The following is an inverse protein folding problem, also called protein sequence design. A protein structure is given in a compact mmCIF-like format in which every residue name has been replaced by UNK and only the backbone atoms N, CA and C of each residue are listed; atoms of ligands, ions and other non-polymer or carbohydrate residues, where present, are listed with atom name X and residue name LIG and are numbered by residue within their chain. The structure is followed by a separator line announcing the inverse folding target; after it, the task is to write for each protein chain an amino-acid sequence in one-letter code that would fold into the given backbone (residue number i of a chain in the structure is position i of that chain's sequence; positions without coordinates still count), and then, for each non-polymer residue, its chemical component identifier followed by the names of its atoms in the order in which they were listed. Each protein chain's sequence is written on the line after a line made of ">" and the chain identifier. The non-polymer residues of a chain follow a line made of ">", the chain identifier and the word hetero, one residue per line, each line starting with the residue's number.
data_IF_571246928519
#
_entry.id   IF_571246928519
#
_cell.length_a   1.000
_cell.length_b   1.000
_cell.length_c   1.000
_cell.angle_alpha   90.00
_cell.angle_beta   90.00
_cell.angle_gamma   90.00
#
_symmetry.space_group_name_H-M   'P 1'
#
loop_
_entity.id
_entity.type
_entity.pdbx_description
1 polymer ?
#
# COMPACT_ATOMS: atom_id res chain seq x y z
N UNK A 1 -73.11 22.99 12.08
CA UNK A 1 -71.77 21.44 11.16
C UNK A 1 -70.27 22.41 10.95
N UNK A 2 -69.56 21.67 11.87
CA UNK A 2 -68.34 22.15 12.09
C UNK A 2 -67.18 21.12 10.97
N UNK A 3 -67.00 20.98 10.45
CA UNK A 3 -65.72 20.60 9.67
C UNK A 3 -64.74 21.01 10.00
N UNK A 4 -63.86 20.33 10.88
CA UNK A 4 -62.60 19.68 11.47
C UNK A 4 -61.54 19.40 10.00
N UNK A 5 -60.55 20.35 9.66
CA UNK A 5 -59.74 19.69 8.59
C UNK A 5 -58.39 19.03 9.43
N UNK A 6 -57.98 17.74 9.09
CA UNK A 6 -57.03 17.10 9.83
C UNK A 6 -55.90 17.57 8.31
N UNK A 7 -55.01 18.34 8.82
CA UNK A 7 -53.32 18.34 8.14
C UNK A 7 -52.75 17.31 8.33
N UNK A 8 -52.41 16.24 7.82
CA UNK A 8 -51.32 15.00 7.24
C UNK A 8 -50.09 15.89 7.44
N UNK A 9 -49.00 15.72 7.94
CA UNK A 9 -47.71 15.79 8.34
C UNK A 9 -46.76 14.88 7.52
N UNK A 10 -46.60 15.14 6.39
CA UNK A 10 -45.57 13.52 5.95
C UNK A 10 -44.22 14.11 7.05
N UNK A 11 -44.17 13.59 7.54
CA UNK A 11 -42.40 13.66 8.51
C UNK A 11 -41.45 12.73 6.82
N UNK A 12 -40.84 13.64 6.41
CA UNK A 12 -39.79 13.00 5.11
C UNK A 12 -38.61 12.37 6.29
N UNK A 13 -38.44 11.01 5.92
CA UNK A 13 -37.39 10.24 6.85
C UNK A 13 -36.33 10.58 5.84
N UNK A 14 -35.47 11.57 5.97
CA UNK A 14 -34.12 11.20 5.38
C UNK A 14 -33.18 10.45 6.02
N UNK A 15 -32.86 9.14 5.07
CA UNK A 15 -32.10 7.78 5.84
C UNK A 15 -31.08 8.59 5.62
N UNK A 16 -30.11 8.63 6.54
CA UNK A 16 -28.62 8.83 6.35
C UNK A 16 -27.73 8.26 6.05
N UNK A 17 -27.29 7.68 4.62
CA UNK A 17 -26.81 6.58 4.10
C UNK A 17 -25.19 6.48 4.76
N UNK A 18 -25.34 5.47 5.51
CA UNK A 18 -23.82 5.43 6.14
C UNK A 18 -23.10 4.97 5.20
N UNK A 19 -21.82 5.44 4.73
CA UNK A 19 -21.54 5.37 3.67
C UNK A 19 -20.22 4.73 4.26
N UNK A 20 -19.77 3.82 3.97
CA UNK A 20 -18.62 3.02 4.48
C UNK A 20 -17.94 3.44 4.72
N UNK A 21 -16.82 3.52 5.47
CA UNK A 21 -15.63 4.59 5.76
C UNK A 21 -14.59 3.28 5.02
N UNK A 22 -14.58 2.13 4.61
CA UNK A 22 -13.54 0.87 4.36
C UNK A 22 -14.35 0.34 2.57
N UNK A 23 -13.35 1.05 1.82
CA UNK A 23 -13.63 0.49 0.61
C UNK A 23 -12.33 -1.04 0.18
N UNK A 24 -13.13 -2.11 -0.44
CA UNK A 24 -12.15 -3.19 -1.03
C UNK A 24 -12.41 -3.09 -2.73
N UNK A 25 -13.57 -2.52 -3.08
CA UNK A 25 -13.91 -2.42 -4.61
C UNK A 25 -13.54 -1.40 -5.27
N UNK A 26 -12.34 -0.43 -6.75
CA UNK A 26 -11.96 0.17 -6.62
C UNK A 26 -13.54 0.93 -7.57
N UNK A 27 -14.74 -0.26 -7.90
CA UNK A 27 -15.51 0.56 -8.25
C UNK A 27 -16.93 1.18 -7.52
N UNK A 28 -16.63 -0.05 -6.68
CA UNK A 28 -17.55 0.54 -5.76
C UNK A 28 -17.12 2.26 -4.93
N UNK A 29 -15.91 2.33 -4.62
CA UNK A 29 -15.08 3.27 -3.91
C UNK A 29 -15.44 4.82 -5.10
N UNK A 30 -15.04 4.46 -6.00
CA UNK A 30 -15.23 5.38 -7.17
C UNK A 30 -16.48 6.06 -7.69
N UNK A 31 -17.77 5.50 -7.30
CA UNK A 31 -19.14 5.80 -7.29
C UNK A 31 -19.58 6.82 -5.76
N UNK A 32 -19.29 6.17 -4.69
CA UNK A 32 -19.81 6.36 -3.55
C UNK A 32 -18.66 7.58 -2.72
N UNK A 33 -17.74 7.49 -3.16
CA UNK A 33 -16.53 8.73 -2.72
C UNK A 33 -16.09 9.52 -3.69
N UNK A 34 -16.48 10.81 -4.15
CA UNK A 34 -15.38 11.36 -5.45
C UNK A 34 -14.46 11.54 -5.34
N UNK A 35 -13.66 11.42 -3.74
CA UNK A 35 -12.34 12.06 -3.54
C UNK A 35 -11.78 11.03 -4.26
N UNK A 36 -12.37 9.50 -3.60
CA UNK A 36 -11.23 8.46 -4.55
C UNK A 36 -10.87 8.50 -5.84
N UNK A 37 -11.37 9.45 -6.94
CA UNK A 37 -11.18 9.77 -8.66
C UNK A 37 -10.15 10.81 -8.68
N UNK A 38 -10.02 11.78 -7.42
CA UNK A 38 -8.90 12.61 -7.44
C UNK A 38 -7.80 11.99 -6.61
N UNK A 39 -7.70 11.32 -5.78
CA UNK A 39 -7.09 10.54 -5.00
C UNK A 39 -5.80 10.09 -5.95
N UNK A 40 -4.62 10.34 -6.13
CA UNK A 40 -3.55 9.56 -7.13
C UNK A 40 -1.96 9.96 -7.40
N UNK A 41 -1.44 9.21 -8.36
CA UNK A 41 -0.24 10.07 -8.71
C UNK A 41 -0.22 10.95 -9.35
N UNK A 42 0.40 12.30 -9.48
CA UNK A 42 0.60 13.15 -10.60
C UNK A 42 2.05 13.57 -11.51
N UNK A 43 1.88 13.19 -12.76
CA UNK A 43 3.28 13.07 -13.59
C UNK A 43 3.28 12.83 -14.74
N UNK A 44 4.30 12.37 -14.85
CA UNK A 44 5.04 11.49 -16.14
C UNK A 44 5.36 10.16 -15.28
N UNK A 45 4.71 9.13 -16.37
CA UNK A 45 5.34 7.78 -15.99
C UNK A 45 6.50 7.51 -16.79
N UNK A 46 7.86 8.29 -16.61
CA UNK A 46 8.83 8.16 -17.20
C UNK A 46 9.98 8.90 -16.09
N UNK A 47 11.40 8.86 -16.34
CA UNK A 47 12.60 9.09 -15.53
C UNK A 47 12.94 10.49 -16.24
N UNK A 48 13.42 11.33 -15.21
CA UNK A 48 14.33 12.42 -15.89
C UNK A 48 13.27 14.21 -15.45
N UNK A 49 11.80 13.67 -15.18
CA UNK A 49 11.22 14.78 -15.02
C UNK A 49 10.94 15.84 -14.16
N UNK A 50 11.02 16.97 -13.67
CA UNK A 50 11.20 17.45 -12.56
C UNK A 50 10.61 17.09 -11.58
N UNK A 51 9.22 17.25 -11.74
CA UNK A 51 8.09 17.30 -10.57
C UNK A 51 7.44 15.98 -10.98
N UNK A 52 6.68 15.25 -9.64
CA UNK A 52 5.62 14.76 -9.27
C UNK A 52 5.17 14.83 -8.17
N UNK A 53 3.60 14.52 -8.15
CA UNK A 53 3.22 14.73 -7.06
C UNK A 53 2.36 13.37 -6.63
N UNK A 54 2.10 13.31 -5.31
CA UNK A 54 1.05 12.39 -4.67
C UNK A 54 0.00 13.45 -4.29
N UNK A 55 -1.19 12.91 -4.24
CA UNK A 55 -2.50 13.40 -4.08
C UNK A 55 -3.38 12.16 -2.70
N UNK A 56 -3.67 12.64 -1.91
CA UNK A 56 -4.35 11.29 -0.89
C UNK A 56 -5.47 12.33 -0.55
N UNK A 57 -6.38 11.42 -0.55
CA UNK A 57 -7.49 11.49 0.18
C UNK A 57 -7.51 11.28 1.87
N UNK A 58 -8.21 12.46 2.67
CA UNK A 58 -8.51 12.61 3.55
C UNK A 58 -9.78 12.47 4.72
N UNK A 59 -10.45 12.51 3.75
CA UNK A 59 -12.15 12.09 4.18
C UNK A 59 -12.30 13.47 4.22
N UNK A 60 -14.22 13.24 3.96
CA UNK A 60 -14.54 14.85 4.21
C UNK A 60 -14.46 15.82 3.07
N UNK A 61 -13.44 15.33 1.58
CA UNK A 61 -13.32 16.23 1.14
C UNK A 61 -12.36 16.94 0.93
N UNK A 62 -11.31 16.75 2.21
CA UNK A 62 -10.09 17.04 2.55
C UNK A 62 -9.21 15.69 1.72
N UNK A 63 -8.17 17.23 1.42
CA UNK A 63 -6.86 16.48 0.84
C UNK A 63 -5.64 16.73 1.04
N UNK A 64 -4.74 15.72 1.37
CA UNK A 64 -2.81 15.91 1.56
C UNK A 64 -2.53 15.90 0.03
N UNK A 65 -1.95 16.39 -0.29
CA UNK A 65 -0.50 16.43 -1.29
C UNK A 65 0.85 16.95 -1.49
N UNK A 66 1.44 16.03 -2.21
CA UNK A 66 3.20 16.58 -2.13
C UNK A 66 3.41 16.74 -3.20
N UNK A 67 4.64 18.00 -3.50
CA UNK A 67 5.16 17.80 -4.61
C UNK A 67 6.51 17.62 -4.77
N UNK A 68 6.85 16.87 -5.42
CA UNK A 68 7.80 15.62 -5.30
C UNK A 68 8.84 16.17 -6.50
N UNK A 69 9.86 16.62 -5.86
CA UNK A 69 11.23 16.89 -7.13
C UNK A 69 12.03 15.65 -7.67
N UNK A 70 11.78 16.09 -8.93
CA UNK A 70 12.79 14.84 -9.90
C UNK A 70 11.50 13.58 -10.20
N UNK A 71 10.63 13.75 -10.06
CA UNK A 71 9.46 13.19 -10.29
C UNK A 71 8.64 12.30 -9.12
N UNK A 72 8.20 10.91 -9.92
CA UNK A 72 7.94 9.85 -9.28
C UNK A 72 8.75 9.16 -8.50
N UNK A 73 8.46 8.42 -7.26
CA UNK A 73 9.56 6.95 -6.86
C UNK A 73 9.53 6.09 -7.70
N UNK A 74 11.03 6.16 -7.80
CA UNK A 74 11.30 4.94 -8.60
C UNK A 74 11.69 5.61 -10.12
N UNK A 75 11.01 7.04 -10.47
CA UNK A 75 11.22 7.59 -11.65
C UNK A 75 12.62 8.73 -11.55
N UNK A 76 12.89 9.04 -10.68
CA UNK A 76 14.17 10.05 -10.32
C UNK A 76 13.39 11.20 -9.16
N UNK A 77 12.43 10.59 -8.20
CA UNK A 77 12.41 11.19 -6.96
C UNK A 77 13.33 10.14 -5.86
N UNK A 78 13.88 10.75 -4.93
CA UNK A 78 14.61 10.01 -3.89
C UNK A 78 13.84 10.81 -2.50
N UNK A 79 14.70 9.85 -1.78
CA UNK A 79 14.42 10.72 -0.09
C UNK A 79 15.38 11.88 0.41
N UNK A 80 16.24 11.88 -0.12
CA UNK A 80 17.36 13.06 -0.41
C UNK A 80 16.60 14.84 -1.13
N UNK A 81 15.62 14.57 -2.01
CA UNK A 81 14.98 15.43 -2.57
C UNK A 81 14.13 16.28 -2.01
N UNK A 82 13.66 17.70 -2.52
CA UNK A 82 12.65 17.86 -1.70
C UNK A 82 11.16 17.77 -2.23
N UNK A 83 10.90 17.04 -0.70
CA UNK A 83 9.02 17.35 -0.70
C UNK A 83 8.43 17.92 -0.14
N UNK A 84 7.57 18.73 -0.82
CA UNK A 84 6.47 19.88 -0.36
C UNK A 84 5.14 19.27 -0.30
N UNK A 85 4.70 19.32 1.12
CA UNK A 85 3.43 19.53 1.67
C UNK A 85 2.20 20.70 1.30
N UNK A 86 1.01 20.18 0.58
CA UNK A 86 0.29 21.40 0.40
C UNK A 86 -1.12 20.40 1.01
N UNK A 87 -1.76 20.94 1.66
CA UNK A 87 -3.39 20.85 1.90
C UNK A 87 -4.49 21.50 1.53
N UNK A 88 -5.92 20.94 1.65
CA UNK A 88 -6.78 21.11 1.23
C UNK A 88 -8.06 21.04 0.88
N UNK A 89 -8.78 21.18 0.17
CA UNK A 89 -9.90 20.83 0.19
C UNK A 89 -11.53 21.07 -1.50
N UNK A 90 -11.82 20.30 -1.43
CA UNK A 90 -12.81 20.23 -2.49
C UNK A 90 -14.13 20.94 -2.32
N UNK A 91 -14.22 21.35 -3.16
CA UNK A 91 -15.92 22.79 -3.30
C UNK A 91 -16.20 22.20 -4.77
N UNK A 92 -17.08 22.66 -5.04
CA UNK A 92 -17.90 22.90 -6.45
C UNK A 92 -16.75 22.63 -7.53
N UNK A 93 -16.89 20.74 -7.37
CA UNK A 93 -16.03 20.22 -8.52
C UNK A 93 -14.58 20.76 -8.53
N UNK A 94 -13.92 21.42 -7.85
CA UNK A 94 -12.35 21.63 -7.69
C UNK A 94 -11.85 21.21 -6.27
N UNK A 95 -10.80 21.22 -6.83
CA UNK A 95 -10.03 20.83 -5.00
C UNK A 95 -8.75 22.04 -5.20
N UNK A 96 -8.76 22.72 -4.19
CA UNK A 96 -7.93 23.63 -4.09
C UNK A 96 -6.71 23.79 -3.04
N UNK A 97 -5.55 23.26 -3.16
CA UNK A 97 -4.41 23.03 -2.19
C UNK A 97 -3.29 24.39 -2.27
N UNK A 98 -2.94 24.41 -0.97
CA UNK A 98 -1.97 25.18 -0.57
C UNK A 98 -0.84 24.51 0.74
N UNK A 99 0.69 25.09 0.10
CA UNK A 99 1.64 25.05 1.28
C UNK A 99 1.00 25.52 2.58
N UNK A 100 2.23 25.28 4.04
CA UNK A 100 1.74 26.40 5.06
C UNK A 100 2.06 27.51 4.74
N UNK A 101 3.16 27.93 4.38
CA UNK A 101 3.86 29.39 4.10
C UNK A 101 2.88 30.13 2.60
N UNK A 102 2.46 29.51 2.28
CA UNK A 102 0.90 29.52 1.11
C UNK A 102 1.51 30.24 -0.20
N UNK A 103 2.87 29.92 -0.37
CA UNK A 103 4.22 30.59 -1.52
C UNK A 103 3.44 29.55 -2.54
N UNK A 104 3.21 28.34 -2.37
CA UNK A 104 2.64 26.82 -3.31
C UNK A 104 1.46 26.82 -3.26
N UNK A 105 0.55 26.76 -4.18
CA UNK A 105 -0.87 26.65 -4.41
C UNK A 105 -1.10 25.41 -5.69
N UNK A 106 -1.72 24.76 -5.36
CA UNK A 106 -2.67 24.31 -6.71
C UNK A 106 -4.06 23.96 -6.64
N UNK A 107 -4.32 23.31 -8.07
CA UNK A 107 -5.33 23.08 -8.24
C UNK A 107 -5.26 21.91 -8.96
N UNK A 108 -6.28 21.03 -8.49
CA UNK A 108 -6.64 20.01 -9.35
C UNK A 108 -8.21 20.20 -9.94
N UNK A 109 -8.30 19.88 -11.37
CA UNK A 109 -9.53 19.97 -12.27
C UNK A 109 -9.30 18.89 -13.27
N UNK A 110 -10.13 18.25 -13.99
CA UNK A 110 -10.35 17.36 -14.97
C UNK A 110 -9.07 16.45 -15.00
N UNK A 111 -9.01 16.16 -14.28
CA UNK A 111 -7.77 14.91 -13.89
C UNK A 111 -6.35 15.66 -14.07
N UNK A 112 -6.06 16.68 -13.85
CA UNK A 112 -4.72 17.61 -13.75
C UNK A 112 -4.61 18.21 -12.42
N UNK A 113 -3.65 18.64 -12.34
CA UNK A 113 -2.85 19.39 -11.27
C UNK A 113 -1.89 20.85 -11.58
N UNK A 114 -3.16 21.83 -11.21
CA UNK A 114 -1.66 22.65 -12.01
C UNK A 114 -1.20 23.95 -10.26
N UNK A 115 0.39 24.08 -10.53
CA UNK A 115 0.71 24.20 -9.77
C UNK A 115 1.55 25.74 -9.72
N UNK A 116 1.44 26.26 -9.16
CA UNK A 116 1.60 27.83 -8.96
C UNK A 116 3.23 28.52 -7.70
N UNK A 117 3.98 28.96 -7.70
CA UNK A 117 4.64 29.22 -6.87
C UNK A 117 4.97 30.96 -7.25
N UNK A 118 4.51 31.56 -5.74
CA UNK A 118 4.52 33.05 -5.33
C UNK A 118 3.55 33.65 -6.58
N UNK A 119 2.80 32.94 -6.79
CA UNK A 119 1.52 33.26 -8.24
C UNK A 119 2.42 32.79 -9.46
N UNK A 120 3.30 32.64 -9.41
CA UNK A 120 3.65 32.15 -11.01
C UNK A 120 3.64 30.86 -11.58
N UNK A 121 3.34 30.36 -12.18
CA UNK A 121 3.32 28.80 -13.08
C UNK A 121 4.38 28.11 -12.58
N UNK A 122 4.20 26.89 -12.05
CA UNK A 122 5.47 26.35 -12.15
C UNK A 122 5.27 25.08 -12.77
N UNK A 123 4.32 24.07 -12.45
CA UNK A 123 4.37 23.15 -13.76
C UNK A 123 2.54 22.56 -13.32
N UNK A 124 2.02 22.11 -14.75
CA UNK A 124 1.33 21.11 -14.90
C UNK A 124 1.32 19.61 -15.42
N UNK A 125 0.77 18.89 -14.28
CA UNK A 125 1.02 17.59 -14.11
C UNK A 125 -0.68 16.30 -14.29
N UNK A 126 -0.63 15.83 -15.50
CA UNK A 126 -1.61 15.39 -15.40
C UNK A 126 -1.67 14.12 -14.37
N UNK A 127 -3.21 13.21 -13.75
CA UNK A 127 -3.28 12.31 -13.42
C UNK A 127 -2.48 11.05 -14.12
N UNK A 128 -1.92 10.01 -13.33
CA UNK A 128 -1.14 8.67 -13.89
C UNK A 128 -1.81 7.58 -13.37
N UNK A 129 -1.42 6.37 -13.90
CA UNK A 129 -2.22 4.68 -12.64
C UNK A 129 -0.91 4.21 -13.65
N UNK A 130 0.10 4.34 -12.35
CA UNK A 130 1.09 3.36 -12.65
C UNK A 130 0.77 2.01 -11.91
N UNK A 131 1.17 1.16 -12.98
CA UNK A 131 1.36 -0.72 -12.31
C UNK A 131 2.69 -0.94 -12.66
N UNK A 132 2.80 -2.15 -11.41
CA UNK A 132 3.88 -2.99 -11.16
C UNK A 132 4.73 -3.37 -12.42
N UNK A 133 5.74 -3.46 -12.65
CA UNK A 133 6.42 -3.90 -14.03
C UNK A 133 6.59 -5.46 -13.51
N UNK A 134 6.42 -6.27 -12.37
CA UNK A 134 6.11 -7.56 -12.24
C UNK A 134 4.84 -7.63 -12.21
N UNK A 135 3.31 -7.19 -12.28
CA UNK A 135 2.01 -7.13 -12.02
C UNK A 135 1.92 -8.37 -13.24
N UNK A 136 1.14 -9.59 -12.46
CA UNK A 136 0.54 -10.77 -13.17
C UNK A 136 2.00 -11.72 -13.91
N UNK A 137 3.34 -11.78 -13.30
CA UNK A 137 3.96 -12.40 -13.58
C UNK A 137 3.99 -13.92 -13.03
N UNK A 138 3.91 -14.42 -14.17
CA UNK A 138 3.84 -16.10 -14.01
C UNK A 138 4.72 -16.97 -13.19
N UNK A 139 4.65 -17.43 -12.60
CA UNK A 139 5.80 -18.45 -11.62
C UNK A 139 6.36 -19.06 -12.97
N UNK A 140 7.43 -19.09 -12.70
CA UNK A 140 8.84 -19.71 -13.58
C UNK A 140 8.72 -21.29 -13.08
N UNK A 141 9.85 -21.55 -14.30
CA UNK A 141 9.77 -23.29 -13.99
C UNK A 141 10.20 -23.57 -12.89
N UNK A 142 9.92 -24.66 -11.73
CA UNK A 142 10.21 -25.17 -10.92
C UNK A 142 9.68 -24.34 -9.12
N UNK A 143 8.75 -23.11 -9.84
CA UNK A 143 8.26 -22.47 -8.84
C UNK A 143 6.98 -23.44 -8.21
N UNK A 144 7.15 -23.26 -6.79
CA UNK A 144 5.71 -23.41 -5.71
C UNK A 144 4.44 -22.44 -5.57
N UNK A 145 3.19 -23.17 -6.56
CA UNK A 145 2.57 -22.24 -6.63
C UNK A 145 1.97 -22.19 -5.11
N UNK A 146 1.93 -21.44 -4.29
CA UNK A 146 1.26 -21.30 -3.20
C UNK A 146 -0.37 -20.21 -2.93
N UNK A 147 -0.83 -19.51 -4.23
CA UNK A 147 -2.16 -19.14 -4.72
C UNK A 147 -2.15 -18.42 -6.21
N UNK A 148 -3.00 -19.09 -6.35
CA UNK A 148 -3.47 -19.18 -8.22
C UNK A 148 -4.72 -18.16 -8.00
N UNK A 149 -5.82 -18.29 -6.80
CA UNK A 149 -6.85 -17.85 -7.06
C UNK A 149 -8.11 -18.91 -6.94
N UNK A 150 -7.52 -20.18 -7.39
CA UNK A 150 -8.55 -21.68 -7.51
C UNK A 150 -8.93 -22.50 -6.16
N UNK A 151 -7.70 -21.88 -5.14
CA UNK A 151 -7.56 -22.52 -3.73
C UNK A 151 -6.75 -22.41 -2.83
N UNK A 152 -7.07 -22.31 -1.63
CA UNK A 152 -5.85 -22.20 -0.76
C UNK A 152 -5.41 -23.24 0.11
N UNK A 153 -5.07 -24.34 0.25
CA UNK A 153 -5.46 -25.14 0.07
C UNK A 153 -3.72 -25.55 0.73
N UNK A 154 -2.68 -24.86 0.29
CA UNK A 154 -1.38 -24.79 0.45
C UNK A 154 -1.23 -23.52 1.92
N UNK A 155 -2.61 -23.22 2.45
CA UNK A 155 -2.37 -22.54 3.59
C UNK A 155 -3.52 -23.05 4.90
N UNK A 156 -3.18 -22.53 5.71
CA UNK A 156 -3.42 -23.26 7.00
C UNK A 156 -4.90 -23.09 7.64
N UNK A 157 -5.36 -22.31 6.85
CA UNK A 157 -6.81 -21.44 6.51
C UNK A 157 -7.69 -21.95 5.16
N UNK A 158 -8.08 -22.80 4.25
CA UNK A 158 -8.59 -22.77 3.44
C UNK A 158 -10.08 -21.49 3.15
N UNK A 159 -10.43 -21.48 3.95
CA UNK A 159 -11.34 -20.26 4.44
C UNK A 159 -10.90 -19.01 3.74
N UNK A 160 -9.80 -19.05 3.93
CA UNK A 160 -9.43 -17.23 3.42
C UNK A 160 -8.90 -17.14 1.95
N UNK A 161 -9.77 -17.96 1.32
CA UNK A 161 -10.07 -18.24 -0.27
C UNK A 161 -11.81 -16.97 -0.15
N UNK A 162 -11.89 -15.78 -0.86
CA UNK A 162 -12.73 -15.22 -0.81
C UNK A 162 -12.75 -14.63 -2.13
N UNK A 163 -13.85 -14.98 -3.26
CA UNK A 163 -14.08 -14.52 -4.40
C UNK A 163 -12.62 -14.73 -5.37
N UNK A 164 -12.10 -15.85 -5.15
CA UNK A 164 -11.04 -15.88 -6.09
C UNK A 164 -9.38 -15.05 -5.34
N UNK A 165 -9.59 -14.76 -4.43
CA UNK A 165 -8.59 -13.53 -3.84
C UNK A 165 -8.06 -14.13 -2.12
N UNK A 166 -7.29 -14.12 -1.78
CA UNK A 166 -6.82 -14.21 -0.07
C UNK A 166 -7.01 -13.28 0.54
N UNK A 167 -7.40 -13.27 1.10
CA UNK A 167 -7.49 -12.74 2.74
C UNK A 167 -6.53 -12.54 3.85
N UNK A 168 -6.63 -11.95 4.28
CA UNK A 168 -5.39 -11.68 5.73
C UNK A 168 -6.22 -12.37 6.34
N UNK A 169 -6.24 -13.53 7.32
CA UNK A 169 -7.35 -13.72 7.67
C UNK A 169 -5.92 -14.71 9.45
N UNK A 170 -4.74 -13.91 9.25
CA UNK A 170 -3.43 -14.49 10.52
C UNK A 170 -3.27 -16.17 9.60
N UNK A 171 -3.22 -16.11 8.50
CA UNK A 171 -2.70 -17.25 7.74
C UNK A 171 -1.14 -17.62 7.30
N UNK A 172 -0.90 -18.83 7.67
CA UNK A 172 0.72 -19.47 7.29
C UNK A 172 0.91 -20.59 6.39
N UNK A 173 1.60 -20.75 5.39
CA UNK A 173 1.80 -21.50 4.26
C UNK A 173 2.03 -22.79 5.15
N UNK A 174 1.86 -24.21 5.00
CA UNK A 174 1.92 -25.22 5.38
C UNK A 174 3.40 -26.03 5.27
N UNK A 175 3.69 -25.56 4.15
CA UNK A 175 5.14 -25.81 3.59
C UNK A 175 6.01 -24.64 4.29
N UNK A 176 7.47 -25.27 4.74
CA UNK A 176 8.01 -24.21 5.28
C UNK A 176 9.49 -24.13 4.37
N UNK A 177 9.96 -23.02 4.53
CA UNK A 177 10.90 -22.97 3.09
C UNK A 177 12.24 -22.22 4.36
N UNK A 178 13.42 -22.43 3.62
CA UNK A 178 14.83 -21.98 3.98
C UNK A 178 14.98 -20.35 3.61
N UNK A 179 15.50 -20.83 2.16
CA UNK A 179 15.83 -19.33 1.79
C UNK A 179 15.29 -19.50 0.20
N UNK A 180 14.50 -18.47 -0.54
CA UNK A 180 14.05 -18.46 -1.30
C UNK A 180 13.60 -16.92 -2.24
N UNK A 181 13.04 -17.09 -3.53
CA UNK A 181 12.61 -15.91 -4.01
C UNK A 181 10.69 -16.32 -3.67
N UNK A 182 10.50 -15.19 -3.83
CA UNK A 182 8.82 -15.09 -3.62
C UNK A 182 8.63 -13.87 -3.70
N UNK A 183 7.16 -14.25 -5.00
CA UNK A 183 6.20 -13.44 -5.43
C UNK A 183 5.26 -12.72 -4.93
N UNK A 184 4.40 -11.71 -4.70
CA UNK A 184 3.47 -11.91 -4.28
C UNK A 184 2.54 -10.72 -4.64
N UNK A 185 1.26 -10.93 -5.08
CA UNK A 185 0.62 -9.21 -5.57
C UNK A 185 -0.88 -9.07 -4.10
N UNK A 186 -0.54 -7.76 -3.98
CA UNK A 186 -1.44 -7.12 -2.65
C UNK A 186 -2.26 -6.02 -2.93
N UNK A 187 -3.16 -6.09 -2.39
CA UNK A 187 -3.88 -4.55 -2.59
C UNK A 187 -4.70 -3.89 -1.21
N UNK A 188 -4.38 -2.70 -0.63
CA UNK A 188 -4.68 -2.42 0.08
C UNK A 188 -6.24 -1.93 0.06
N UNK A 189 -6.53 -1.72 1.16
CA UNK A 189 -8.36 -1.17 1.16
C UNK A 189 -8.39 -0.01 0.84
N UNK A 190 -9.79 0.96 0.78
CA UNK A 190 -9.34 2.68 0.56
C UNK A 190 -10.02 3.11 2.09
N UNK A 191 -9.45 3.56 2.90
CA UNK A 191 -9.99 3.94 4.15
C UNK A 191 -9.59 5.63 4.41
N UNK A 192 -10.04 6.48 3.85
CA UNK A 192 -9.85 7.80 3.49
C UNK A 192 -9.81 8.58 5.04
N UNK A 193 -10.67 8.16 5.93
CA UNK A 193 -10.63 8.88 7.34
C UNK A 193 -9.66 8.17 8.26
N UNK A 194 -9.03 6.93 7.75
CA UNK A 194 -7.98 6.12 8.72
C UNK A 194 -6.76 6.89 8.50
N UNK A 195 -5.77 6.65 10.23
CA UNK A 195 -4.20 6.82 9.64
C UNK A 195 -3.38 5.85 10.75
N UNK A 196 -1.91 6.44 10.18
CA UNK A 196 -0.95 5.45 10.15
C UNK A 196 -1.47 3.37 10.43
N UNK A 197 -0.85 3.06 11.47
CA UNK A 197 -1.27 1.70 11.43
C UNK A 197 -3.06 1.05 11.27
N UNK A 198 -3.82 2.24 11.48
CA UNK A 198 -5.17 1.82 11.09
C UNK A 198 -5.68 1.74 9.86
N UNK A 199 -4.85 2.02 8.89
CA UNK A 199 -4.82 2.05 7.19
C UNK A 199 -4.56 1.51 6.54
N UNK A 200 -5.09 0.33 6.16
CA UNK A 200 -4.82 -0.94 5.50
C UNK A 200 -3.79 -2.01 5.80
N UNK A 201 -3.84 -2.16 7.28
CA UNK A 201 -2.52 -2.94 7.63
C UNK A 201 -2.53 -4.02 7.64
N UNK A 202 -1.50 -4.85 7.08
CA UNK A 202 -0.86 -6.10 7.33
C UNK A 202 0.06 -6.53 7.30
N UNK A 203 1.12 -7.85 7.20
CA UNK A 203 2.70 -7.72 6.79
C UNK A 203 2.47 -9.41 6.25
N UNK A 204 3.78 -9.64 5.60
CA UNK A 204 4.07 -10.40 4.98
C UNK A 204 5.38 -10.81 5.49
N UNK A 205 5.38 -11.63 6.62
CA UNK A 205 6.71 -12.95 7.46
C UNK A 205 6.89 -13.70 7.02
N UNK A 206 8.20 -13.71 6.38
CA UNK A 206 9.48 -14.41 6.26
C UNK A 206 10.20 -15.38 7.09
N UNK A 207 10.07 -16.31 7.05
CA UNK A 207 9.80 -17.94 8.26
C UNK A 207 9.18 -17.53 9.53
N UNK A 208 7.82 -16.31 9.40
CA UNK A 208 7.44 -16.04 10.80
C UNK A 208 7.91 -15.55 11.58
N UNK A 209 9.12 -15.06 11.20
CA UNK A 209 10.03 -14.14 11.78
C UNK A 209 10.89 -12.50 11.76
N UNK A 210 10.56 -12.35 10.21
CA UNK A 210 10.79 -11.19 9.54
C UNK A 210 9.82 -10.28 8.83
N UNK A 211 8.58 -9.33 9.54
CA UNK A 211 7.78 -8.82 8.73
C UNK A 211 8.48 -7.95 7.33
N UNK A 212 7.85 -7.66 5.90
CA UNK A 212 8.15 -6.72 5.63
C UNK A 212 6.67 -6.50 5.38
N UNK A 213 6.33 -5.13 6.07
CA UNK A 213 5.34 -4.24 6.19
C UNK A 213 4.48 -4.29 4.91
N UNK A 214 3.19 -4.12 5.36
CA UNK A 214 1.99 -4.09 4.28
C UNK A 214 0.70 -3.33 5.17
N UNK A 215 0.57 -1.62 4.39
CA UNK A 215 0.48 -0.47 4.60
C UNK A 215 -0.57 0.80 3.84
N UNK A 216 -1.30 0.73 3.95
CA UNK A 216 -1.51 2.12 2.91
C UNK A 216 -0.73 3.17 3.19
N UNK A 217 0.26 2.90 2.45
CA UNK A 217 1.56 4.37 3.17
C UNK A 217 1.67 5.03 1.97
N UNK A 218 0.56 5.23 1.07
CA UNK A 218 0.89 5.96 -0.49
C UNK A 218 0.65 7.32 0.30
N UNK A 219 1.89 7.97 -0.23
CA UNK A 219 1.94 9.72 0.34
C UNK A 219 2.83 9.82 2.13
N UNK A 220 3.32 8.56 2.07
CA UNK A 220 4.19 8.70 3.51
C UNK A 220 5.47 9.16 2.73
N UNK A 221 6.33 9.40 3.97
CA UNK A 221 7.68 9.00 3.77
C UNK A 221 8.57 8.03 3.65
N UNK A 222 7.78 6.66 4.14
CA UNK A 222 8.64 5.56 4.23
C UNK A 222 9.10 5.01 5.50
N UNK A 223 8.76 4.68 6.32
CA UNK A 223 9.49 4.45 7.29
C UNK A 223 9.68 3.11 7.90
N UNK A 224 10.26 2.65 8.52
CA UNK A 224 10.29 0.99 9.09
C UNK A 224 8.98 0.31 9.28
N UNK A 225 8.09 0.74 9.60
CA UNK A 225 6.24 0.53 9.65
C UNK A 225 5.34 1.01 8.60
N UNK A 226 6.05 1.34 7.60
CA UNK A 226 5.57 1.65 6.31
C UNK A 226 5.32 0.95 5.30
N UNK A 227 4.91 0.53 4.20
CA UNK A 227 4.94 -0.38 3.21
C UNK A 227 6.18 -0.47 2.50
N UNK A 228 6.82 -1.54 2.51
CA UNK A 228 8.36 -1.79 1.50
C UNK A 228 9.60 -1.65 2.85
N UNK A 229 9.01 -1.01 4.20
CA UNK A 229 9.75 -1.19 5.42
C UNK A 229 9.79 -2.58 6.12
N UNK A 230 11.15 -3.37 6.60
CA UNK A 230 11.13 -4.19 7.32
C UNK A 230 11.36 -3.96 8.82
N UNK A 231 9.68 -4.48 9.09
CA UNK A 231 9.00 -3.97 10.74
C UNK A 231 10.60 -3.66 11.68
N UNK A 232 10.26 -2.44 12.49
CA UNK A 232 11.56 -1.85 13.85
C UNK A 232 12.82 -2.53 13.48
N UNK A 233 13.32 -2.62 11.97
CA UNK A 233 14.89 -3.15 11.28
C UNK A 233 15.41 -2.05 10.46
N UNK A 234 14.59 -2.00 9.39
CA UNK A 234 14.88 -0.95 8.25
C UNK A 234 13.89 -0.25 7.20
N UNK A 235 13.75 0.95 7.19
CA UNK A 235 13.06 1.83 6.66
C UNK A 235 13.38 1.55 4.88
N UNK A 236 12.23 1.65 3.98
CA UNK A 236 12.57 1.38 2.71
C UNK A 236 13.71 2.22 1.98
N UNK A 237 14.21 1.99 1.01
CA UNK A 237 15.10 3.26 -0.12
C UNK A 237 14.40 4.58 0.08
N UNK A 238 13.41 4.38 -0.74
CA UNK A 238 12.27 5.14 -1.20
C UNK A 238 10.75 4.26 -0.71
N UNK A 239 9.58 5.60 -0.86
CA UNK A 239 8.50 5.23 -0.48
C UNK A 239 7.54 4.87 -2.05
N UNK A 240 7.44 3.61 -2.52
CA UNK A 240 7.00 3.38 -3.40
C UNK A 240 5.46 2.72 -3.81
N UNK A 241 4.82 2.98 -2.53
CA UNK A 241 3.71 2.17 -2.33
C UNK A 241 2.61 3.16 -3.63
N UNK A 242 1.89 2.60 -4.37
CA UNK A 242 0.81 2.84 -4.89
C UNK A 242 -0.80 3.20 -4.03
N UNK A 243 -1.58 4.28 -4.80
CA UNK A 243 -2.45 4.50 -4.31
C UNK A 243 -3.42 3.60 -4.49
N UNK A 244 -3.82 3.15 -2.76
CA UNK A 244 -5.06 2.09 -2.13
C UNK A 244 -5.95 1.50 -3.17
N UNK A 245 -6.47 0.09 -3.46
CA UNK A 245 -7.40 -0.25 -4.70
C UNK A 245 -6.43 -0.47 -5.81
N UNK A 246 -5.17 -0.07 -5.70
CA UNK A 246 -4.51 -0.68 -6.94
C UNK A 246 -3.92 -2.11 -6.46
N UNK A 247 -3.65 -2.63 -7.31
CA UNK A 247 -2.78 -3.84 -7.30
C UNK A 247 -1.58 -3.66 -7.09
N UNK A 248 -0.49 -4.10 -6.10
CA UNK A 248 0.82 -3.88 -5.72
C UNK A 248 1.65 -5.31 -5.80
N UNK A 249 2.60 -4.88 -5.99
CA UNK A 249 3.87 -6.55 -5.98
C UNK A 249 5.06 -6.32 -4.69
N UNK A 250 4.86 -7.51 -3.93
CA UNK A 250 6.56 -7.60 -3.63
C UNK A 250 7.13 -8.42 -4.61
N UNK A 251 8.54 -8.30 -4.59
CA UNK A 251 9.17 -9.02 -4.87
C UNK A 251 10.38 -9.58 -4.28
N UNK A 252 10.69 -10.77 -3.22
CA UNK A 252 11.54 -10.68 -1.93
C UNK A 252 12.37 -11.72 -2.27
N UNK A 253 13.53 -11.15 -2.19
CA UNK A 253 14.98 -12.55 -2.55
C UNK A 253 14.89 -12.42 -0.57
N UNK A 254 15.15 -13.49 -0.32
CA UNK A 254 15.43 -14.11 1.18
C UNK A 254 16.48 -15.04 1.49
N UNK A 255 17.65 -14.81 2.28
CA UNK A 255 18.30 -15.92 2.78
C UNK A 255 18.28 -16.09 4.24
N UNK A 256 18.28 -17.52 4.80
CA UNK A 256 18.17 -17.55 5.82
C UNK A 256 19.43 -17.59 6.99
N UNK A 257 19.17 -17.27 7.80
CA UNK A 257 20.60 -16.97 9.06
C UNK A 257 20.81 -17.96 8.88
N UNK A 258 22.34 -18.48 9.16
CA UNK A 258 23.28 -19.50 9.11
C UNK A 258 23.68 -19.45 10.36
N UNK A 259 24.30 -20.90 10.82
CA UNK A 259 24.28 -21.62 11.68
C UNK A 259 25.65 -22.31 11.97
N UNK A 260 26.09 -22.80 12.97
CA UNK A 260 27.48 -23.65 12.94
C UNK A 260 27.33 -25.17 13.33
N UNK A 261 28.33 -26.15 13.81
CA UNK A 261 27.23 -27.36 13.96
C UNK A 261 27.13 -27.23 15.44
N UNK A 262 27.11 -26.57 16.57
CA UNK A 262 26.83 -26.48 17.68
C UNK A 262 24.96 -25.72 17.74
N UNK A 263 24.92 -24.99 16.53
CA UNK A 263 23.90 -24.72 16.62
C UNK A 263 23.44 -22.82 16.59
N UNK A 264 24.93 -22.45 17.02
CA UNK A 264 25.23 -21.09 17.45
C UNK A 264 24.80 -20.64 16.01
N UNK A 265 24.14 -19.11 15.74
CA UNK A 265 24.32 -18.04 14.72
C UNK A 265 25.60 -17.61 14.22
N UNK A 266 26.04 -17.83 13.13
CA UNK A 266 27.38 -17.28 12.67
C UNK A 266 26.94 -16.27 11.39
N UNK A 267 25.55 -16.31 10.89
CA UNK A 267 25.71 -14.89 9.97
C UNK A 267 24.02 -14.91 10.00
N UNK A 268 23.42 -13.38 10.30
CA UNK A 268 22.32 -12.92 10.07
C UNK A 268 21.10 -13.69 8.75
N UNK A 269 19.96 -13.83 8.50
CA UNK A 269 19.60 -13.49 7.05
C UNK A 269 19.38 -12.15 6.79
N UNK A 270 19.27 -12.24 5.72
CA UNK A 270 19.40 -11.25 4.81
C UNK A 270 18.34 -11.25 3.66
N UNK A 271 17.71 -9.65 3.52
CA UNK A 271 16.57 -9.55 2.13
C UNK A 271 16.93 -8.34 1.73
N UNK A 272 16.53 -9.05 -0.28
CA UNK A 272 16.07 -7.91 -0.88
C UNK A 272 14.71 -7.82 -1.13
N UNK A 273 13.99 -6.53 -1.21
CA UNK A 273 13.16 -6.33 -1.27
C UNK A 273 12.83 -5.04 -2.92
N UNK A 274 11.80 -5.48 -3.55
CA UNK A 274 11.24 -4.73 -4.69
C UNK A 274 9.81 -4.74 -4.27
N UNK A 275 9.06 -3.04 -4.27
CA UNK A 275 8.18 -3.16 -4.50
C UNK A 275 7.38 -2.55 -5.45
N UNK A 276 6.58 -2.86 -6.17
CA UNK A 276 6.33 -2.67 -7.44
C UNK A 276 7.12 -2.35 -8.60
N UNK A 277 8.05 -3.10 -8.50
CA UNK A 277 9.67 -2.97 -9.25
C UNK A 277 10.48 -2.39 -8.75
N UNK A 278 10.53 -1.55 -8.09
CA UNK A 278 11.08 -0.68 -7.52
C UNK A 278 12.03 -1.19 -6.14
N UNK A 279 13.56 -1.56 -6.11
CA UNK A 279 14.15 -1.74 -5.41
C UNK A 279 14.05 -0.25 -4.10
N UNK A 280 13.47 -1.26 -2.75
CA UNK A 280 13.34 -0.50 -1.41
C UNK A 280 13.98 -1.27 -0.58
N UNK A 281 14.51 -2.57 -0.17
CA UNK A 281 15.59 -2.86 0.44
C UNK A 281 16.48 -3.87 -0.36
N UNK A 282 18.18 -3.25 0.31
CA UNK A 282 19.09 -3.76 -0.50
C UNK A 282 19.91 -4.77 0.87
N UNK A 283 20.14 -6.10 -0.02
CA UNK A 283 20.70 -6.89 0.92
C UNK A 283 20.48 -6.36 2.37
N UNK A 284 19.33 -6.25 3.32
CA UNK A 284 19.14 -5.50 4.08
C UNK A 284 19.08 -6.73 5.65
N UNK A 285 20.45 -6.40 6.09
CA UNK A 285 20.44 -7.05 7.19
C UNK A 285 19.64 -7.55 8.32
N UNK A 286 19.09 -8.80 8.99
CA UNK A 286 17.85 -8.97 9.87
C UNK A 286 18.55 -9.65 11.30
N UNK A 287 19.44 -8.81 12.01
CA UNK A 287 19.80 -9.21 13.16
C UNK A 287 18.96 -9.59 14.74
N UNK A 288 17.45 -8.87 14.14
CA UNK A 288 16.77 -9.83 15.50
C UNK A 288 15.22 -10.02 14.35
N UNK A 289 14.61 -11.18 15.15
CA UNK A 289 13.17 -10.86 14.53
C UNK A 289 12.02 -9.35 14.85
N UNK A 290 11.54 -9.14 13.75
CA UNK A 290 10.64 -8.22 14.26
C UNK A 290 9.02 -8.47 15.02
N UNK A 291 8.84 -6.96 15.54
CA UNK A 291 7.71 -7.02 16.27
C UNK A 291 6.47 -8.59 15.48
N UNK A 292 5.72 -8.79 16.32
CA UNK A 292 4.52 -9.85 15.85
C UNK A 292 5.24 -10.86 15.49
N UNK A 293 6.42 -11.35 15.39
CA UNK A 293 6.81 -12.49 14.83
C UNK A 293 6.61 -13.87 15.84
N UNK A 294 5.98 -15.04 15.34
CA UNK A 294 6.09 -16.10 16.08
C UNK A 294 6.91 -17.28 16.35
N UNK A 295 8.17 -17.33 15.71
CA UNK A 295 8.93 -18.17 16.11
C UNK A 295 10.71 -16.67 16.29
N UNK A 296 11.31 -18.08 16.67
CA UNK A 296 12.51 -17.62 17.28
C UNK A 296 13.66 -17.76 16.00
N UNK A 297 14.72 -17.04 15.82
CA UNK A 297 15.81 -17.62 14.73
C UNK A 297 16.69 -18.60 15.37
N UNK A 298 16.12 -19.95 14.28
CA UNK A 298 16.95 -21.47 14.62
C UNK A 298 17.10 -21.55 13.26
N UNK A 299 18.63 -22.68 13.28
CA UNK A 299 18.26 -23.64 11.64
C UNK A 299 17.08 -24.15 11.21
N UNK A 300 16.06 -24.31 11.71
CA UNK A 300 14.82 -24.80 11.21
C UNK A 300 13.95 -23.56 10.12
N UNK A 301 13.43 -24.61 9.06
CA UNK A 301 12.75 -23.88 8.27
C UNK A 301 11.43 -23.28 8.51
N UNK A 302 11.02 -21.93 8.15
CA UNK A 302 9.51 -21.65 8.47
C UNK A 302 8.94 -21.39 7.53
N UNK A 303 7.67 -21.17 7.81
CA UNK A 303 6.34 -20.98 6.85
C UNK A 303 6.25 -19.41 6.34
N UNK A 304 5.58 -18.49 5.47
CA UNK A 304 5.41 -17.41 4.80
C UNK A 304 3.83 -17.11 5.22
N UNK A 305 3.59 -15.90 6.85
CA UNK A 305 2.83 -15.99 7.23
C UNK A 305 2.06 -14.71 6.87
N UNK A 306 1.04 -13.95 6.22
CA UNK A 306 0.35 -13.00 6.01
C UNK A 306 -0.65 -12.98 7.89
N UNK A 307 -0.48 -11.19 8.07
CA UNK A 307 -0.95 -10.92 8.91
C UNK A 307 -2.79 -10.53 8.95
N UNK A 308 -3.41 -10.92 9.57
CA UNK A 308 -4.31 -9.69 9.85
C UNK A 308 -4.29 -9.16 11.40
N UNK A 309 -4.41 -7.73 10.53
CA UNK A 309 -4.45 -5.81 11.51
C UNK A 309 -5.76 -5.56 11.18
N UNK A 310 -7.09 -5.97 11.64
CA UNK A 310 -8.23 -5.35 11.66
C UNK A 310 -8.82 -4.58 10.20
N UNK A 311 -7.42 -5.15 9.18
CA UNK A 311 -8.50 -4.12 8.05
C UNK A 311 -8.35 -5.47 6.78
N UNK A 312 -9.29 -5.46 5.76
CA UNK A 312 -9.16 -6.20 4.99
C UNK A 312 -8.12 -6.03 3.59
N UNK A 313 -6.90 -6.57 3.89
CA UNK A 313 -5.96 -6.77 2.75
C UNK A 313 -6.20 -8.21 2.00
N UNK A 314 -5.74 -7.60 1.29
CA UNK A 314 -6.31 -9.04 -0.35
C UNK A 314 -5.46 -9.36 -0.74
N UNK A 315 -4.79 -10.51 -1.05
CA UNK A 315 -3.62 -11.15 -2.13
C UNK A 315 -4.08 -11.68 -3.01
N UNK A 316 -3.10 -12.15 -3.92
CA UNK A 316 -3.32 -13.00 -4.98
C UNK A 316 -1.98 -13.22 -5.56
N UNK A 317 -1.66 -14.28 -7.25
CA UNK A 317 -0.70 -14.56 -7.71
C UNK A 317 0.92 -14.66 -6.20
N UNK A 318 0.66 -16.06 -5.71
CA UNK A 318 1.32 -16.19 -4.87
C UNK A 318 2.45 -17.61 -5.21
N UNK A 319 3.72 -16.79 -5.56
CA UNK A 319 4.36 -18.29 -5.80
C UNK A 319 5.83 -18.10 -4.88
N UNK A 320 6.77 -19.04 -4.31
CA UNK A 320 7.96 -18.91 -4.49
C UNK A 320 9.34 -20.22 -5.42
N UNK A 321 10.60 -19.25 -5.25
CA UNK A 321 11.50 -20.61 -5.80
C UNK A 321 12.27 -20.97 -4.51
N UNK A 322 12.54 -21.86 -4.15
CA UNK A 322 13.90 -22.25 -3.12
C UNK A 322 14.96 -21.98 -4.11
N UNK A 323 16.01 -21.77 -3.12
CA UNK A 323 17.54 -21.78 -3.76
C UNK A 323 18.13 -22.57 -2.92
#
# INVERSE_FOLDING_TARGET
>A
MHFTRLLFASLFFVTAICHADTWTDPAVAGKEDPAFLIQGEYGVAESGQPWGAHVIAMGEGNFDAYLLEGGLPGLGYTREKARTKLTGKSAEGKTSLQSEDGKLTATIAGGKITLQRDGKPLAELARVERKSSTLGEKPPAGAFVLFDGSSAEEWNKPEALQDGLLANLDISTKRKFHSYKLHLEFRTPYKPKARGQGRGNSGVYHQHRYETQVLDSFGLTGEYNETGGIYTISKPIVNSCLPPLQWQTYDVDFTTAEFDESGKLVKNARMTVHLNGVLVQDDTDLPKTTGGAKLKITPEPGPIYIQHHGNPVFYRNIWVVEK
#
